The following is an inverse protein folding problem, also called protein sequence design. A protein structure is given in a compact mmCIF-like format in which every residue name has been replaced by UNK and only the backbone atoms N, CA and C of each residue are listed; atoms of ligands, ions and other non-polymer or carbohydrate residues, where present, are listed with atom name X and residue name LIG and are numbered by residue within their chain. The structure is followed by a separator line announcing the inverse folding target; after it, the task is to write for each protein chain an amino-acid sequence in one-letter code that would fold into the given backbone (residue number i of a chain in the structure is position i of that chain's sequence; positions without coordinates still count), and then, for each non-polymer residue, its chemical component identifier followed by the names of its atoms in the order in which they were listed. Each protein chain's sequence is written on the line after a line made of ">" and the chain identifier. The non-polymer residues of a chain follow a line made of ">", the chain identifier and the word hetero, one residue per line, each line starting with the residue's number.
data_IF_873568922302
#
_entry.id   IF_873568922302
#
_cell.length_a   1.000
_cell.length_b   1.000
_cell.length_c   1.000
_cell.angle_alpha   90.00
_cell.angle_beta   90.00
_cell.angle_gamma   90.00
#
_symmetry.space_group_name_H-M   'P 1'
#
loop_
_entity.id
_entity.type
_entity.pdbx_description
1 polymer ?
#
# COMPACT_ATOMS: atom_id res chain seq x y z
N UNK A 1 12.08 11.83 36.13
CA UNK A 1 10.98 11.68 35.24
C UNK A 1 10.57 12.93 34.56
N UNK A 2 11.00 12.32 33.09
CA UNK A 2 10.44 12.93 32.15
C UNK A 2 9.50 13.18 31.63
N UNK A 3 8.24 14.30 31.86
CA UNK A 3 7.01 14.25 31.37
C UNK A 3 6.79 14.19 30.23
N UNK A 4 6.46 13.78 29.08
CA UNK A 4 6.34 13.75 27.72
C UNK A 4 4.28 13.60 27.68
N UNK A 5 4.34 15.16 28.09
CA UNK A 5 2.75 15.76 27.42
C UNK A 5 2.68 15.99 26.12
N UNK A 6 3.08 14.83 25.17
CA UNK A 6 2.00 14.81 23.61
C UNK A 6 0.67 15.36 23.29
N UNK A 7 0.18 16.35 23.80
CA UNK A 7 -0.73 16.55 23.00
C UNK A 7 -0.78 16.11 21.70
N UNK A 8 -1.18 14.99 21.52
CA UNK A 8 -1.83 14.02 20.78
C UNK A 8 -3.22 15.17 19.85
N UNK A 9 -2.84 16.02 18.40
CA UNK A 9 -3.85 16.17 17.44
C UNK A 9 -4.66 14.94 17.00
N UNK A 10 -5.63 14.84 17.87
CA UNK A 10 -6.57 13.69 17.28
C UNK A 10 -6.88 13.97 15.77
N UNK A 11 -6.48 13.23 14.81
CA UNK A 11 -7.22 13.03 13.68
C UNK A 11 -8.41 12.11 13.36
N UNK A 12 -8.96 12.40 12.82
CA UNK A 12 -10.33 11.42 12.59
C UNK A 12 -9.57 9.88 12.37
N UNK A 13 -8.28 9.91 11.36
CA UNK A 13 -7.79 8.50 11.13
C UNK A 13 -7.20 7.85 12.83
N UNK A 14 -6.73 8.34 13.83
CA UNK A 14 -6.71 7.59 15.02
C UNK A 14 -8.01 6.82 15.35
N UNK A 15 -9.35 7.04 15.06
CA UNK A 15 -9.71 6.38 15.86
C UNK A 15 -10.26 5.20 15.53
N UNK A 16 -9.16 4.45 14.18
CA UNK A 16 -9.73 3.42 13.12
C UNK A 16 -8.04 2.64 13.39
N UNK A 17 -7.06 3.38 13.88
CA UNK A 17 -5.92 2.51 14.44
C UNK A 17 -6.00 1.64 15.83
N UNK A 18 -5.91 0.50 15.06
CA UNK A 18 -6.20 -0.79 16.07
C UNK A 18 -4.33 -1.43 16.09
N UNK A 19 -3.93 -2.06 17.52
CA UNK A 19 -2.46 -2.78 17.65
C UNK A 19 -2.43 -3.10 16.28
N UNK A 20 -2.72 -3.87 15.76
CA UNK A 20 -3.30 -4.30 14.49
C UNK A 20 -2.20 -3.68 13.42
N UNK A 21 -2.76 -2.47 13.25
CA UNK A 21 -2.58 -1.83 11.66
C UNK A 21 -1.51 -0.41 12.17
N UNK A 22 -1.20 -0.62 13.53
CA UNK A 22 -0.18 0.62 13.75
C UNK A 22 0.88 0.77 12.96
N UNK A 23 1.43 -0.33 13.10
CA UNK A 23 2.93 -0.75 12.16
C UNK A 23 2.50 0.10 10.71
N UNK A 24 1.63 -0.32 10.13
CA UNK A 24 1.26 -0.08 8.42
C UNK A 24 0.67 1.68 8.55
N UNK A 25 -0.28 1.72 9.56
CA UNK A 25 -0.20 3.35 9.68
C UNK A 25 1.33 4.18 9.95
N UNK A 26 2.37 4.06 10.65
CA UNK A 26 3.13 4.36 11.01
C UNK A 26 4.16 4.38 10.05
N UNK A 27 4.29 3.20 8.75
CA UNK A 27 4.87 3.14 7.67
C UNK A 27 3.97 4.40 6.79
N UNK A 28 2.96 3.94 6.38
CA UNK A 28 1.97 5.07 5.58
C UNK A 28 2.48 6.62 6.14
N UNK A 29 2.29 7.19 7.28
CA UNK A 29 3.11 8.05 7.74
C UNK A 29 4.11 8.72 7.47
N UNK A 30 5.42 7.96 7.25
CA UNK A 30 6.27 8.20 6.71
C UNK A 30 6.44 8.76 5.39
N UNK A 31 5.18 8.56 4.79
CA UNK A 31 5.23 9.63 3.20
C UNK A 31 5.49 10.78 3.22
N UNK A 32 5.91 11.35 2.36
CA UNK A 32 6.89 10.52 1.51
C UNK A 32 8.41 10.08 1.40
N UNK A 33 9.18 9.98 2.89
CA UNK A 33 10.48 9.59 2.99
C UNK A 33 9.91 7.97 2.78
N UNK A 34 9.45 7.25 2.00
CA UNK A 34 9.53 6.07 2.54
C UNK A 34 11.03 5.34 1.44
N UNK A 35 11.59 4.48 1.92
CA UNK A 35 12.77 3.56 1.85
C UNK A 35 13.17 3.13 0.22
N UNK A 36 11.85 3.09 -0.61
CA UNK A 36 11.04 2.56 -1.89
C UNK A 36 10.04 3.09 -2.18
N UNK A 37 9.83 3.24 -3.14
CA UNK A 37 8.46 4.22 -3.99
C UNK A 37 7.28 3.30 -3.70
N UNK A 38 7.32 2.07 -3.79
CA UNK A 38 6.29 1.04 -3.42
C UNK A 38 6.41 0.25 -2.43
N UNK A 39 5.02 0.83 -1.42
CA UNK A 39 4.15 0.21 -0.52
C UNK A 39 3.17 -1.10 -0.50
N UNK A 40 3.66 -2.25 -0.10
CA UNK A 40 2.86 -3.52 -0.14
C UNK A 40 1.77 -3.46 1.35
N UNK A 41 1.05 -3.19 1.66
CA UNK A 41 -0.04 -3.23 2.27
C UNK A 41 -0.81 -4.40 2.57
N UNK A 42 -0.30 -6.04 3.43
CA UNK A 42 -0.98 -7.08 3.23
C UNK A 42 -1.77 -7.35 4.79
N UNK A 43 -2.63 -8.19 4.04
CA UNK A 43 -3.15 -9.15 5.70
C UNK A 43 -4.73 -9.51 5.54
N UNK A 44 -5.73 -9.89 6.32
CA UNK A 44 -6.86 -10.83 5.71
C UNK A 44 -7.96 -9.57 5.51
N UNK A 45 -9.09 -10.30 5.26
CA UNK A 45 -10.16 -9.26 4.42
C UNK A 45 -10.84 -8.77 6.31
N UNK A 46 -11.25 -7.27 5.90
CA UNK A 46 -11.18 -6.47 6.83
C UNK A 46 -10.16 -6.09 7.93
N UNK A 47 -8.97 -6.22 7.73
CA UNK A 47 -8.34 -5.87 8.27
C UNK A 47 -7.77 -4.47 8.41
N UNK A 48 -8.65 -3.86 7.68
CA UNK A 48 -8.59 -2.54 7.57
C UNK A 48 -7.66 -1.74 6.71
N UNK A 49 -7.16 -2.67 5.47
CA UNK A 49 -6.57 -1.87 4.73
C UNK A 49 -7.00 -1.19 3.52
N UNK A 50 -8.33 -0.89 3.01
CA UNK A 50 -8.99 -0.22 2.74
C UNK A 50 -9.21 1.62 3.74
N UNK A 51 -8.95 0.98 4.63
CA UNK A 51 -8.98 2.63 5.35
C UNK A 51 -7.45 2.58 5.57
N UNK A 52 -6.52 2.48 5.43
CA UNK A 52 -5.09 2.90 5.52
C UNK A 52 -4.91 3.30 3.98
N UNK A 53 -5.55 3.08 3.36
CA UNK A 53 -5.62 3.51 1.98
C UNK A 53 -6.01 4.62 1.61
N UNK A 54 -7.29 4.99 2.25
CA UNK A 54 -7.83 6.38 2.37
C UNK A 54 -7.12 7.10 3.30
N UNK A 55 -6.37 7.39 4.41
CA UNK A 55 -5.40 7.72 5.16
C UNK A 55 -4.22 8.09 4.41
N UNK A 56 -3.53 7.33 3.20
CA UNK A 56 -2.63 7.75 2.60
C UNK A 56 -3.20 8.31 1.17
N UNK A 57 -4.27 8.25 0.88
CA UNK A 57 -5.22 9.03 -0.45
C UNK A 57 -5.38 10.21 0.26
N UNK A 58 -5.66 10.93 1.66
CA UNK A 58 -6.28 11.86 1.94
C UNK A 58 -4.54 12.92 1.92
N UNK A 59 -3.43 11.92 2.56
CA UNK A 59 -2.55 12.85 2.61
C UNK A 59 -1.54 13.14 1.35
N UNK A 60 -1.46 12.14 0.66
CA UNK A 60 -0.47 12.36 -0.42
C UNK A 60 -1.59 12.88 -2.04
N UNK A 61 -2.57 12.80 -2.13
CA UNK A 61 -4.04 12.90 -3.30
C UNK A 61 -3.77 11.96 -3.79
N UNK A 62 -3.39 11.03 -3.34
CA UNK A 62 -3.27 9.63 -4.28
C UNK A 62 -4.95 9.17 -5.55
N UNK A 63 -4.32 8.95 -6.69
CA UNK A 63 -5.27 7.92 -7.63
C UNK A 63 -5.53 7.11 -7.19
N UNK A 64 -6.67 6.33 -6.61
CA UNK A 64 -7.46 5.49 -5.97
C UNK A 64 -7.94 4.61 -7.04
N UNK A 65 -7.57 3.41 -7.09
CA UNK A 65 -7.90 2.47 -8.39
C UNK A 65 -8.05 1.10 -7.50
N UNK A 66 -9.73 0.56 -7.92
CA UNK A 66 -9.98 -1.06 -7.40
C UNK A 66 -9.02 -1.78 -8.48
N UNK A 67 -8.75 -2.41 -8.01
CA UNK A 67 -8.08 -3.40 -8.62
C UNK A 67 -8.87 -4.03 -10.31
N UNK A 68 -9.87 -4.62 -9.41
CA UNK A 68 -10.50 -5.13 -11.05
C UNK A 68 -11.14 -4.09 -11.69
N UNK A 69 -10.89 -2.83 -11.64
CA UNK A 69 -10.82 -2.08 -12.82
C UNK A 69 -9.40 -1.25 -13.98
N UNK A 70 -8.34 -2.07 -13.63
CA UNK A 70 -7.27 -1.72 -13.65
C UNK A 70 -7.50 -2.32 -15.71
N UNK A 71 -7.37 -1.56 -16.25
CA UNK A 71 -7.36 -1.29 -18.05
C UNK A 71 -6.11 -0.40 -18.48
N UNK A 72 -5.71 -0.78 -20.10
CA UNK A 72 -5.29 0.36 -20.51
C UNK A 72 -5.34 1.74 -20.70
N UNK A 73 -6.44 2.34 -20.23
CA UNK A 73 -6.71 3.78 -20.26
C UNK A 73 -6.67 4.32 -18.63
N UNK A 74 -5.99 3.27 -17.91
CA UNK A 74 -5.33 3.69 -16.42
C UNK A 74 -4.27 4.41 -16.65
N UNK A 75 -3.58 4.03 -17.28
CA UNK A 75 -1.80 4.78 -17.68
C UNK A 75 -1.98 6.46 -17.75
N UNK A 76 -2.85 6.56 -18.51
CA UNK A 76 -3.18 8.08 -18.51
C UNK A 76 -3.82 8.92 -17.10
N UNK A 77 -4.06 8.37 -16.63
CA UNK A 77 -4.92 8.48 -15.10
C UNK A 77 -3.74 8.89 -14.58
N UNK A 78 -2.72 7.51 -14.68
CA UNK A 78 -1.33 7.81 -13.14
C UNK A 78 -1.00 8.58 -13.85
N UNK A 79 0.19 9.10 -14.74
CA UNK A 79 0.61 9.99 -15.17
C UNK A 79 0.28 11.54 -14.64
N UNK A 80 -0.91 11.86 -14.04
CA UNK A 80 -1.58 13.00 -13.84
C UNK A 80 -1.31 12.65 -12.17
N UNK A 81 -1.45 11.51 -11.86
CA UNK A 81 -0.82 11.84 -9.94
C UNK A 81 0.45 11.70 -9.91
N UNK A 82 1.12 12.11 -8.86
CA UNK A 82 2.62 11.46 -7.56
C UNK A 82 1.99 10.45 -7.12
N UNK A 83 0.89 9.86 -6.76
CA UNK A 83 0.60 8.82 -6.09
C UNK A 83 -0.54 8.39 -6.36
N UNK A 84 -0.33 6.82 -6.63
CA UNK A 84 -1.34 5.73 -6.54
C UNK A 84 -1.37 4.71 -5.62
N UNK A 85 -3.32 4.22 -5.63
CA UNK A 85 -3.43 3.13 -4.75
C UNK A 85 -3.99 1.91 -5.68
N UNK A 86 -3.51 1.14 -5.70
CA UNK A 86 -4.43 -0.40 -5.69
C UNK A 86 -5.04 -0.59 -4.46
N UNK A 87 -6.16 -0.72 -4.87
CA UNK A 87 -6.73 -1.59 -3.72
C UNK A 87 -7.35 -2.91 -4.11
N UNK A 88 -8.25 -3.41 -2.97
CA UNK A 88 -8.37 -5.14 -3.19
C UNK A 88 -6.92 -5.51 -4.60
N UNK A 89 -6.02 -5.86 -4.50
CA UNK A 89 -5.00 -6.52 -5.42
C UNK A 89 -5.33 -8.03 -5.11
N UNK A 90 -5.82 -8.74 -6.53
CA UNK A 90 -5.77 -10.23 -6.03
C UNK A 90 -4.65 -11.07 -7.52
N UNK A 91 -4.29 -12.18 -7.28
CA UNK A 91 -3.51 -12.80 -7.79
C UNK A 91 -3.67 -13.41 -9.06
N UNK A 92 -5.36 -12.85 -9.60
CA UNK A 92 -5.77 -13.19 -11.59
C UNK A 92 -5.33 -12.19 -12.27
N UNK A 93 -4.02 -11.80 -12.17
CA UNK A 93 -3.93 -10.56 -12.88
C UNK A 93 -2.77 -11.16 -14.10
N UNK A 94 -3.34 -9.90 -14.80
CA UNK A 94 -2.25 -10.05 -16.86
C UNK A 94 -0.79 -9.55 -15.72
N UNK A 95 -0.04 -10.09 -15.02
CA UNK A 95 1.25 -9.76 -15.29
C UNK A 95 2.08 -8.84 -16.09
N UNK A 96 1.88 -8.50 -17.11
CA UNK A 96 2.27 -7.18 -18.13
C UNK A 96 1.78 -6.20 -17.88
N UNK A 97 0.44 -6.09 -17.48
CA UNK A 97 -0.18 -4.86 -17.13
C UNK A 97 0.24 -4.47 -15.49
N UNK A 98 0.12 -5.21 -14.55
CA UNK A 98 1.23 -4.78 -13.21
C UNK A 98 2.46 -4.61 -13.64
N UNK A 99 3.41 -5.04 -14.35
CA UNK A 99 4.76 -5.05 -14.68
C UNK A 99 4.86 -3.57 -15.01
N UNK A 100 3.90 -2.95 -16.60
CA UNK A 100 4.32 -1.63 -17.35
C UNK A 100 3.16 -0.69 -15.93
N UNK A 101 2.48 -0.83 -15.08
CA UNK A 101 2.21 -0.13 -13.44
C UNK A 101 3.34 0.16 -13.03
N UNK A 102 4.09 -0.90 -12.59
CA UNK A 102 5.36 -0.94 -11.61
C UNK A 102 6.58 0.11 -12.19
N UNK A 103 7.19 -0.21 -13.60
CA UNK A 103 7.49 0.75 -14.55
C UNK A 103 7.30 1.96 -14.96
N UNK A 104 6.49 2.43 -14.61
CA UNK A 104 5.51 3.12 -14.39
C UNK A 104 5.82 4.72 -13.60
N UNK A 105 6.24 3.46 -12.26
CA UNK A 105 5.78 4.43 -10.77
C UNK A 105 7.58 4.71 -10.67
N UNK A 106 8.29 3.36 -10.97
CA UNK A 106 9.52 3.62 -11.19
C UNK A 106 10.55 4.46 -12.09
N UNK A 107 9.74 4.53 -13.24
CA UNK A 107 10.86 5.63 -13.99
C UNK A 107 10.21 7.18 -13.97
N UNK A 108 8.76 7.47 -13.33
CA UNK A 108 8.18 8.71 -13.66
C UNK A 108 8.49 8.68 -12.06
N UNK A 109 8.95 8.47 -11.04
CA UNK A 109 9.65 8.67 -9.76
C UNK A 109 8.54 8.84 -8.52
N UNK A 110 6.99 8.11 -9.15
CA UNK A 110 6.10 8.34 -8.44
C UNK A 110 6.26 7.17 -7.06
N UNK A 111 5.02 7.53 -6.32
CA UNK A 111 4.36 6.51 -5.13
C UNK A 111 3.55 5.57 -5.30
N UNK A 112 3.71 4.44 -5.05
CA UNK A 112 2.42 3.64 -5.04
C UNK A 112 2.19 2.83 -3.66
N UNK A 113 0.88 2.75 -3.20
CA UNK A 113 0.44 1.50 -2.00
C UNK A 113 -0.24 0.80 -3.02
N UNK A 114 -0.15 -0.72 -2.34
CA UNK A 114 -1.05 -1.90 -2.82
C UNK A 114 -1.14 -2.60 -1.70
N UNK A 115 -2.44 -2.53 -2.00
CA UNK A 115 -3.29 -3.43 -1.01
C UNK A 115 -3.67 -4.98 -1.12
N UNK A 116 -3.41 -5.88 -0.39
CA UNK A 116 -3.58 -7.35 -0.96
C UNK A 116 -3.77 -8.14 0.14
N UNK A 117 -4.11 -9.56 -0.15
CA UNK A 117 -4.04 -10.58 0.82
C UNK A 117 -2.71 -10.73 1.56
N UNK A 118 -1.71 -11.51 0.67
CA UNK A 118 -0.63 -12.18 0.74
C UNK A 118 0.43 -10.88 0.70
N UNK A 119 1.54 -10.85 0.77
CA UNK A 119 2.80 -10.31 0.73
C UNK A 119 2.86 -10.40 -1.35
N UNK A 120 2.85 -9.32 -1.79
CA UNK A 120 3.20 -9.01 -3.66
C UNK A 120 4.08 -10.09 -3.79
N UNK A 121 5.72 -10.46 -2.81
CA UNK A 121 6.83 -10.87 -3.46
C UNK A 121 6.54 -12.46 -3.20
N UNK A 122 5.32 -12.62 -2.37
CA UNK A 122 4.96 -14.16 -2.65
C UNK A 122 4.63 -14.72 -3.61
N UNK A 123 3.69 -14.05 -4.46
CA UNK A 123 3.00 -14.38 -5.69
C UNK A 123 4.02 -14.94 -6.62
N UNK A 124 3.16 -16.02 -7.22
CA UNK A 124 4.28 -16.71 -8.33
C UNK A 124 4.34 -15.93 -9.67
N UNK A 125 4.29 -14.99 -9.76
CA UNK A 125 4.97 -14.67 -11.05
C UNK A 125 5.84 -15.45 -12.24
N UNK A 126 5.14 -14.99 -13.22
CA UNK A 126 6.01 -15.96 -14.34
C UNK A 126 7.06 -14.83 -14.80
N UNK A 127 6.63 -13.56 -14.79
CA UNK A 127 7.29 -13.02 -15.80
C UNK A 127 9.01 -12.54 -14.73
N UNK A 128 10.13 -13.22 -15.55
CA UNK A 128 11.07 -12.29 -14.18
C UNK A 128 11.32 -11.10 -14.22
N UNK A 129 11.28 -10.53 -14.48
CA UNK A 129 11.58 -9.00 -14.19
C UNK A 129 9.90 -8.24 -13.08
N UNK A 130 9.18 -9.17 -13.05
CA UNK A 130 8.28 -8.72 -12.40
C UNK A 130 8.53 -9.12 -10.81
N UNK A 131 8.88 -10.84 -10.48
CA UNK A 131 9.44 -11.56 -9.74
C UNK A 131 10.71 -10.54 -8.91
N UNK A 132 11.51 -9.64 -9.44
CA UNK A 132 12.54 -9.08 -9.12
C UNK A 132 11.92 -7.79 -8.38
N UNK A 133 10.93 -7.21 -9.11
CA UNK A 133 10.22 -6.05 -8.91
C UNK A 133 9.13 -6.45 -7.46
N UNK A 134 8.89 -6.97 -7.10
CA UNK A 134 7.74 -7.50 -6.13
C UNK A 134 8.42 -7.15 -4.74
N UNK A 135 9.89 -8.20 -5.01
CA UNK A 135 10.89 -8.38 -4.20
C UNK A 135 11.04 -7.12 -3.33
N UNK A 136 11.50 -6.35 -4.17
CA UNK A 136 11.76 -5.13 -4.15
C UNK A 136 10.32 -3.45 -3.14
N UNK A 137 9.42 -4.25 -3.10
CA UNK A 137 8.60 -3.60 -2.33
C UNK A 137 8.33 -3.41 -0.48
N UNK A 138 8.40 -2.17 0.18
CA UNK A 138 8.39 -2.07 0.95
C UNK A 138 7.06 -2.92 1.73
N UNK A 139 6.92 -4.05 2.90
CA UNK A 139 5.87 -4.29 3.49
C UNK A 139 5.69 -4.02 4.81
N UNK A 140 4.13 -3.88 4.72
CA UNK A 140 3.63 -3.65 5.92
C UNK A 140 2.45 -4.67 6.22
N UNK A 141 2.63 -5.94 6.86
CA UNK A 141 1.90 -6.89 7.19
C UNK A 141 0.40 -6.59 8.39
N UNK A 142 -0.14 -6.22 8.45
CA UNK A 142 -1.86 -6.33 9.05
C UNK A 142 -1.78 -7.74 9.82
N UNK A 143 -1.38 -8.30 11.06
CA UNK A 143 -1.75 -9.08 11.73
C UNK A 143 -3.55 -9.64 12.29
N UNK A 144 -3.58 -10.63 11.93
CA UNK A 144 -5.03 -10.98 12.64
C UNK A 144 -5.04 -10.65 14.45
N UNK A 145 -5.91 -10.09 15.22
CA UNK A 145 -6.11 -10.23 15.96
C UNK A 145 -5.80 -11.52 17.15
N UNK A 146 -6.45 -11.88 16.22
CA UNK A 146 -6.49 -13.91 16.67
C UNK A 146 -4.89 -14.18 16.72
N UNK A 147 -3.97 -13.60 16.11
CA UNK A 147 -2.49 -13.86 16.25
C UNK A 147 -1.64 -13.35 17.21
N UNK A 148 -2.35 -11.95 18.15
CA UNK A 148 -1.57 -12.15 19.47
C UNK A 148 -1.88 -13.09 20.94
N UNK A 149 -2.28 -14.55 20.28
CA UNK A 149 -2.62 -15.26 21.48
C UNK A 149 -1.32 -15.53 22.03
N UNK A 150 -0.44 -15.11 22.83
CA UNK A 150 0.29 -15.80 23.54
C UNK A 150 0.63 -15.42 24.98
#
# INVERSE_FOLDING_TARGET
>A
MLDFGHKKNFNDHDYYVSKSNFFAFNVIDKWPKWEKKILNICGEKFSGKTHLANVFKSKSKALLINYNKINDDIFKKIKLFESIIIDDFNDNLNEKLLYSIFNLVDQDNKYMLINSKMPISEIKFKLPDMISRSKNCLVAKIESPDDDLI
#
